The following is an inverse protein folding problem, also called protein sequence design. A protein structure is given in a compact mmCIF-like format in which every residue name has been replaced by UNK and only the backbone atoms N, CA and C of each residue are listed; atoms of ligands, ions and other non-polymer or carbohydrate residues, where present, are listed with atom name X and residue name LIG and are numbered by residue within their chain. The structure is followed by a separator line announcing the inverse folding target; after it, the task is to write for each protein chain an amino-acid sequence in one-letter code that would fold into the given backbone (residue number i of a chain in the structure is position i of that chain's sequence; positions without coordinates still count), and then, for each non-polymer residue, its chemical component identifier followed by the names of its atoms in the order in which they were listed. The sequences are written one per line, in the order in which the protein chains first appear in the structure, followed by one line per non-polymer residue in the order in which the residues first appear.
data_IF_866057688272
#
_entry.id   IF_866057688272
#
_cell.length_a   1.000
_cell.length_b   1.000
_cell.length_c   1.000
_cell.angle_alpha   90.00
_cell.angle_beta   90.00
_cell.angle_gamma   90.00
#
_symmetry.space_group_name_H-M   'P 1'
#
loop_
_entity.id
_entity.type
_entity.pdbx_description
1 polymer ?
#
# COMPACT_ATOMS: atom_id res chain seq x y z
N UNK A 1 17.14 -3.49 -0.08
CA UNK A 1 17.98 -4.07 -1.32
C UNK A 1 17.07 -4.81 -1.98
N UNK A 2 17.05 -4.24 -3.57
CA UNK A 2 16.73 -4.95 -4.80
C UNK A 2 17.23 -6.25 -4.89
N UNK A 3 16.75 -7.31 -4.96
CA UNK A 3 17.13 -8.50 -5.42
C UNK A 3 16.97 -8.45 -6.60
N UNK A 4 18.18 -8.30 -7.44
CA UNK A 4 17.87 -8.46 -9.43
C UNK A 4 17.81 -10.35 -9.85
N UNK A 5 17.34 -10.81 -10.82
CA UNK A 5 17.78 -12.34 -10.71
C UNK A 5 18.26 -12.16 -12.60
N UNK A 6 18.62 -13.43 -12.62
CA UNK A 6 19.65 -13.68 -13.68
C UNK A 6 19.41 -13.42 -14.83
N UNK A 7 18.14 -12.65 -14.96
CA UNK A 7 17.55 -12.14 -16.35
C UNK A 7 17.24 -11.17 -16.79
N UNK A 8 17.69 -10.35 -15.85
CA UNK A 8 17.72 -8.61 -15.72
C UNK A 8 16.77 -7.95 -15.45
N UNK A 9 15.05 -8.47 -14.70
CA UNK A 9 14.27 -8.30 -14.24
C UNK A 9 14.44 -7.77 -12.71
N UNK A 10 13.67 -6.59 -12.21
CA UNK A 10 13.86 -6.37 -10.91
C UNK A 10 12.82 -7.09 -10.33
N UNK A 11 13.22 -7.76 -9.17
CA UNK A 11 12.17 -8.53 -8.15
C UNK A 11 11.88 -7.74 -7.23
N UNK A 12 10.29 -7.19 -7.91
CA UNK A 12 9.83 -6.23 -6.81
C UNK A 12 9.59 -7.45 -5.71
N UNK A 13 9.87 -6.30 -4.29
CA UNK A 13 9.45 -7.52 -3.14
C UNK A 13 8.17 -6.98 -3.35
N UNK A 14 7.16 -8.29 -3.53
CA UNK A 14 5.73 -8.04 -3.31
C UNK A 14 5.27 -8.16 -1.99
N UNK A 15 5.32 -7.39 -1.04
CA UNK A 15 5.52 -7.15 0.27
C UNK A 15 5.00 -6.19 0.55
N UNK A 16 3.72 -6.11 1.20
CA UNK A 16 3.25 -4.56 1.47
C UNK A 16 4.53 -4.06 2.29
N UNK A 17 4.52 -2.44 1.82
CA UNK A 17 5.03 -1.89 3.04
C UNK A 17 4.50 -1.09 4.19
N UNK A 18 4.53 -0.92 4.84
CA UNK A 18 3.09 -0.95 6.17
C UNK A 18 3.49 0.70 6.62
N UNK A 19 4.35 1.11 6.22
CA UNK A 19 4.59 2.71 6.01
C UNK A 19 3.81 3.36 5.23
N UNK A 20 3.19 2.99 4.00
CA UNK A 20 2.52 3.39 2.91
C UNK A 20 0.95 3.19 3.47
N UNK A 21 0.28 1.93 3.85
CA UNK A 21 -0.65 1.55 4.24
C UNK A 21 -0.85 2.46 5.08
N UNK A 22 -0.43 3.03 6.41
CA UNK A 22 -0.46 3.28 7.64
C UNK A 22 -0.83 5.23 7.51
N UNK A 23 0.52 5.66 6.12
CA UNK A 23 0.23 7.01 5.86
C UNK A 23 -1.17 6.99 4.88
N UNK A 24 -1.83 6.30 4.53
CA UNK A 24 -3.46 6.13 3.13
C UNK A 24 -4.21 5.80 4.44
N UNK A 25 -4.05 5.20 5.25
CA UNK A 25 -5.26 4.94 6.45
C UNK A 25 -5.62 6.40 7.28
N UNK A 26 -4.40 7.14 7.63
CA UNK A 26 -4.16 8.50 7.96
C UNK A 26 -4.90 9.27 7.34
N UNK A 27 -4.49 9.28 6.48
CA UNK A 27 -5.04 10.40 5.57
C UNK A 27 -6.80 9.94 5.05
N UNK A 28 -7.26 8.87 4.92
CA UNK A 28 -8.65 8.56 5.09
C UNK A 28 -9.43 9.00 6.75
N UNK A 29 -8.58 8.49 7.33
CA UNK A 29 -9.15 9.09 9.00
C UNK A 29 -8.97 10.30 9.49
N UNK A 30 -8.40 11.23 8.66
CA UNK A 30 -8.11 12.76 8.98
C UNK A 30 -6.51 12.32 9.74
N UNK A 31 -5.56 11.55 10.42
CA UNK A 31 -5.25 11.81 11.20
C UNK A 31 -3.41 12.34 10.38
N UNK A 32 -2.87 12.77 11.24
CA UNK A 32 -1.49 13.22 10.81
C UNK A 32 -0.49 11.66 10.93
N UNK A 33 0.30 11.05 9.70
CA UNK A 33 1.33 10.88 9.83
C UNK A 33 2.07 10.82 10.62
N UNK A 34 2.67 10.34 11.85
CA UNK A 34 4.09 10.29 12.36
C UNK A 34 4.22 9.40 13.20
N UNK A 35 4.74 8.58 12.52
CA UNK A 35 5.89 7.31 13.15
C UNK A 35 6.47 7.74 14.23
N UNK A 36 6.29 6.89 14.97
CA UNK A 36 7.32 6.81 16.60
C UNK A 36 8.04 5.82 16.37
N UNK A 37 9.26 6.05 16.59
CA UNK A 37 10.76 4.99 16.64
C UNK A 37 10.62 4.07 18.03
N UNK A 38 10.14 4.40 18.99
CA UNK A 38 10.15 3.84 19.84
C UNK A 38 8.86 2.95 20.43
N UNK A 39 7.72 3.64 19.74
CA UNK A 39 6.35 2.87 19.75
C UNK A 39 5.91 2.42 18.88
N UNK A 40 6.19 1.14 18.58
CA UNK A 40 5.38 0.42 17.00
C UNK A 40 4.10 0.81 16.85
N UNK A 41 3.11 1.21 17.90
CA UNK A 41 1.95 1.02 17.97
C UNK A 41 1.24 2.71 17.32
N UNK A 42 1.96 3.64 17.67
CA UNK A 42 1.96 5.29 17.66
C UNK A 42 2.43 5.67 16.16
N UNK A 43 2.09 5.20 15.05
CA UNK A 43 1.90 5.35 13.98
C UNK A 43 1.55 6.78 13.07
N UNK A 44 0.13 7.34 13.76
CA UNK A 44 -0.38 9.06 13.45
C UNK A 44 -0.69 8.93 14.44
N UNK A 45 -1.07 10.43 14.84
CA UNK A 45 -2.05 11.16 15.41
C UNK A 45 -2.99 12.21 14.86
N UNK A 46 -3.80 12.64 15.79
CA UNK A 46 -4.96 13.10 15.10
C UNK A 46 -5.72 14.41 16.03
N UNK A 47 -5.32 14.21 17.34
CA UNK A 47 -5.28 14.81 18.69
C UNK A 47 -4.07 14.88 19.82
N UNK A 48 -4.27 15.43 20.54
CA UNK A 48 -3.46 15.12 21.74
C UNK A 48 -3.14 13.63 22.77
N UNK A 49 -4.09 13.33 22.13
CA UNK A 49 -4.18 11.91 23.38
C UNK A 49 -5.24 11.05 22.18
N UNK A 50 -4.91 10.77 20.61
CA UNK A 50 -5.31 10.32 19.55
C UNK A 50 -4.99 9.45 18.41
N UNK A 51 -4.79 8.21 18.63
CA UNK A 51 -3.69 7.87 18.03
C UNK A 51 -4.07 6.61 17.06
N UNK A 52 -3.50 6.48 15.67
CA UNK A 52 -4.22 5.55 14.99
C UNK A 52 -2.51 4.48 14.49
N UNK A 53 -2.94 3.03 14.60
CA UNK A 53 -2.41 2.26 14.87
C UNK A 53 -3.15 1.25 13.07
N UNK A 54 -2.41 0.99 12.10
CA UNK A 54 -2.46 -0.24 11.45
C UNK A 54 -1.74 -0.94 10.76
N UNK A 55 -2.04 -2.45 10.43
CA UNK A 55 -1.56 -3.54 10.62
C UNK A 55 -2.16 -4.50 9.75
N UNK A 56 -1.43 -5.35 8.61
CA UNK A 56 -2.19 -5.97 8.07
C UNK A 56 -1.72 -7.25 8.53
N UNK A 57 -1.32 -7.39 10.17
CA UNK A 57 -1.61 -8.67 10.71
C UNK A 57 -2.50 -9.20 11.48
N UNK A 58 -2.66 -10.26 12.23
CA UNK A 58 -4.23 -10.76 12.88
C UNK A 58 -3.40 -10.09 14.38
N UNK A 59 -4.51 -8.89 14.89
CA UNK A 59 -4.97 -8.56 16.12
C UNK A 59 -5.31 -9.95 17.15
N UNK A 60 -3.95 -10.14 18.08
CA UNK A 60 -4.59 -11.30 19.27
C UNK A 60 -5.30 -10.26 20.34
N UNK A 61 -5.38 -11.21 21.21
CA UNK A 61 -5.74 -11.00 22.48
C UNK A 61 -4.45 -10.04 22.77
N UNK A 62 -3.50 -11.27 23.01
CA UNK A 62 -2.51 -10.70 23.81
C UNK A 62 -1.51 -9.14 23.31
N UNK A 63 -1.61 -8.84 21.79
CA UNK A 63 -1.28 -7.77 21.94
C UNK A 63 -2.28 -6.80 21.66
N UNK A 64 -3.30 -6.53 22.52
CA UNK A 64 -4.46 -5.80 22.50
C UNK A 64 -4.18 -5.41 23.44
N UNK A 65 -3.72 -6.69 24.69
CA UNK A 65 -3.82 -5.79 26.40
C UNK A 65 -2.44 -5.32 26.03
N UNK A 66 -1.39 -5.79 25.61
CA UNK A 66 -0.19 -5.09 25.84
C UNK A 66 -0.23 -3.18 24.91
N UNK A 67 -0.82 -3.66 24.34
CA UNK A 67 -1.45 -1.86 24.01
C UNK A 67 -1.97 -1.15 25.03
N UNK A 68 -3.36 -2.04 25.49
CA UNK A 68 -4.07 -1.19 26.38
C UNK A 68 -3.21 -0.83 27.69
N UNK A 69 -1.88 -1.93 28.06
CA UNK A 69 -1.26 -1.39 29.27
C UNK A 69 -0.32 -0.08 28.98
N UNK A 70 -0.30 0.04 27.74
CA UNK A 70 0.81 1.06 27.37
C UNK A 70 -0.21 2.49 27.26
N UNK A 71 -0.93 2.26 26.82
CA UNK A 71 -2.52 3.38 26.58
C UNK A 71 -2.88 4.09 27.87
N UNK A 72 -3.02 5.55 28.33
CA UNK A 72 -3.33 5.63 29.67
C UNK A 72 -5.05 5.37 29.58
N UNK A 73 -5.48 6.21 30.63
CA UNK A 73 -7.16 5.99 30.83
C UNK A 73 -8.02 7.01 29.88
N UNK A 74 -6.68 8.28 29.61
CA UNK A 74 -7.77 9.57 28.70
C UNK A 74 -7.03 9.56 27.46
N UNK A 75 -6.20 8.45 26.58
CA UNK A 75 -5.99 8.00 25.45
C UNK A 75 -6.44 7.09 24.61
N UNK A 76 -7.05 7.39 23.50
CA UNK A 76 -7.98 6.66 22.42
C UNK A 76 -7.22 6.12 21.70
N UNK A 77 -7.48 5.32 21.23
CA UNK A 77 -6.55 4.28 19.88
C UNK A 77 -7.91 3.81 19.22
N UNK A 78 -7.31 3.95 17.48
CA UNK A 78 -7.85 3.50 16.14
C UNK A 78 -6.74 2.65 15.97
N UNK A 79 -7.19 1.17 16.27
CA UNK A 79 -6.55 -0.09 15.74
C UNK A 79 -7.79 -0.38 13.77
N UNK A 80 -6.98 -0.49 13.29
CA UNK A 80 -6.97 -0.80 11.68
C UNK A 80 -6.30 -2.01 11.36
N UNK A 81 -7.02 -2.83 10.92
CA UNK A 81 -6.49 -4.69 11.11
C UNK A 81 -7.11 -5.02 9.66
N UNK A 82 -6.71 -5.73 9.16
CA UNK A 82 -7.37 -6.69 8.03
C UNK A 82 -8.46 -8.04 9.08
N UNK A 83 -7.38 -8.71 10.36
CA UNK A 83 -8.00 -9.46 11.14
C UNK A 83 -7.91 -8.84 12.70
N UNK A 84 -9.18 -9.21 13.07
CA UNK A 84 -8.46 -9.41 15.11
C UNK A 84 -9.27 -10.39 15.42
N UNK A 85 -9.22 -11.13 16.50
CA UNK A 85 -9.49 -11.96 17.46
C UNK A 85 -9.95 -11.86 18.82
N UNK A 86 -10.27 -9.96 18.87
CA UNK A 86 -10.56 -9.87 19.68
C UNK A 86 -12.04 -9.07 20.28
N UNK A 87 -12.56 -8.94 21.87
CA UNK A 87 -13.80 -8.90 21.39
C UNK A 87 -13.89 -7.05 21.93
N UNK A 88 -14.46 -5.97 20.83
CA UNK A 88 -14.05 -4.13 21.51
C UNK A 88 -15.29 -4.38 22.33
N UNK A 89 -15.65 -5.33 23.37
CA UNK A 89 -16.16 -4.54 24.52
C UNK A 89 -15.33 -4.85 25.69
N UNK A 90 -14.41 -5.53 25.63
CA UNK A 90 -13.09 -5.57 26.56
C UNK A 90 -12.46 -4.30 26.68
N UNK A 91 -12.19 -3.60 25.44
CA UNK A 91 -11.12 -2.51 25.06
C UNK A 91 -11.98 -0.88 25.22
N UNK A 92 -12.68 -0.17 26.17
CA UNK A 92 -13.37 0.74 25.83
C UNK A 92 -12.50 1.97 25.21
N UNK A 93 -11.24 2.08 25.38
CA UNK A 93 -10.11 3.18 24.96
C UNK A 93 -9.74 2.67 23.47
N UNK A 94 -10.08 1.59 22.92
CA UNK A 94 -9.77 0.97 21.86
C UNK A 94 -10.66 1.02 21.02
N UNK A 95 -10.15 1.42 19.79
CA UNK A 95 -11.76 1.11 18.87
C UNK A 95 -10.96 0.29 17.63
N UNK A 96 -11.75 -0.64 17.23
CA UNK A 96 -11.28 -1.61 16.11
C UNK A 96 -11.94 -1.46 14.88
N UNK A 97 -11.44 -1.30 13.68
CA UNK A 97 -11.87 -1.27 12.49
C UNK A 97 -11.22 -1.86 11.63
N UNK A 98 -11.98 -2.53 10.31
CA UNK A 98 -11.28 -3.23 9.29
C UNK A 98 -10.96 -2.73 8.14
N UNK A 99 -9.41 -2.70 7.64
CA UNK A 99 -9.45 -2.08 6.65
C UNK A 99 -10.15 -2.34 5.21
N UNK A 100 -10.60 -1.54 4.35
CA UNK A 100 -11.48 -1.70 3.37
C UNK A 100 -10.45 -2.42 2.25
N UNK A 101 -10.83 -3.21 1.91
CA UNK A 101 -10.58 -3.98 0.85
C UNK A 101 -9.88 -3.24 -0.47
N UNK A 102 -10.32 -2.28 -0.89
CA UNK A 102 -9.92 -1.08 -1.78
C UNK A 102 -8.56 -0.84 -1.81
N UNK A 103 -8.36 -1.07 -0.39
CA UNK A 103 -6.90 0.51 0.27
C UNK A 103 -5.92 -0.79 0.12
N UNK A 104 -6.40 -2.60 0.62
CA UNK A 104 -5.45 -3.89 0.30
C UNK A 104 -5.10 -3.67 -0.87
N UNK A 105 -5.77 -3.89 -2.05
CA UNK A 105 -5.96 -4.34 -3.53
C UNK A 105 -5.19 -2.92 -4.20
N UNK A 106 -5.27 -1.53 -3.63
CA UNK A 106 -4.76 -0.60 -4.26
C UNK A 106 -3.25 -0.49 -3.69
N UNK A 107 -3.02 -1.21 -2.41
CA UNK A 107 -1.36 -1.03 -2.09
C UNK A 107 -0.61 -2.42 -2.33
N UNK A 108 -1.36 -3.33 -2.63
CA UNK A 108 -0.94 -4.37 -3.45
C UNK A 108 -0.75 -3.94 -5.13
N UNK A 109 -1.79 -3.18 -5.51
CA UNK A 109 -1.31 -2.47 -6.93
C UNK A 109 -0.52 -1.34 -7.04
N UNK A 110 0.18 -1.42 -6.22
CA UNK A 110 1.31 0.08 -5.75
C UNK A 110 2.41 0.61 -6.22
N UNK A 111 2.55 -0.35 -7.90
CA UNK A 111 3.52 0.28 -8.57
C UNK A 111 3.25 -0.21 -9.83
N UNK A 112 2.20 0.26 -10.82
CA UNK A 112 2.23 0.19 -12.05
C UNK A 112 1.71 2.33 -11.93
N UNK A 113 3.46 2.47 -12.19
CA UNK A 113 3.57 3.98 -13.19
C UNK A 113 4.72 3.50 -13.83
N UNK A 114 4.05 2.72 -15.09
CA UNK A 114 4.53 3.06 -16.61
C UNK A 114 3.83 4.08 -17.07
N UNK A 115 4.04 5.41 -16.51
CA UNK A 115 4.29 6.84 -17.25
C UNK A 115 5.06 6.43 -18.87
N UNK A 116 5.14 5.20 -19.43
CA UNK A 116 5.85 5.91 -20.94
C UNK A 116 5.35 6.83 -21.04
N UNK A 117 6.25 7.52 -20.58
CA UNK A 117 6.29 9.05 -21.62
C UNK A 117 6.85 8.27 -23.13
N UNK A 118 6.23 7.93 -24.32
CA UNK A 118 6.90 7.48 -25.46
C UNK A 118 7.23 8.76 -26.23
N UNK A 119 8.51 9.52 -25.67
CA UNK A 119 9.36 10.12 -26.23
C UNK A 119 9.47 9.93 -27.38
N UNK A 120 8.67 10.31 -28.20
CA UNK A 120 8.45 11.00 -29.77
C UNK A 120 9.97 10.68 -30.37
N UNK A 121 10.29 9.72 -30.94
CA UNK A 121 10.95 9.26 -31.58
C UNK A 121 10.81 9.64 -33.21
N UNK A 122 11.57 10.77 -34.03
CA UNK A 122 11.08 11.60 -35.29
C UNK A 122 11.66 10.16 -36.23
N UNK A 123 10.53 9.98 -36.80
CA UNK A 123 10.46 8.55 -38.32
C UNK A 123 11.14 9.16 -39.20
N UNK A 124 12.76 9.00 -39.02
CA UNK A 124 13.34 8.88 -40.32
C UNK A 124 13.11 7.57 -41.25
N UNK A 125 12.58 8.57 -42.40
CA UNK A 125 13.02 7.64 -43.70
C UNK A 125 13.62 6.54 -43.79
N UNK A 126 12.63 5.55 -44.01
CA UNK A 126 13.69 4.90 -45.55
C UNK A 126 12.78 4.96 -46.42
N UNK A 127 12.96 4.78 -47.50
CA UNK A 127 12.95 4.50 -48.83
C UNK A 127 12.75 3.21 -49.30
N UNK A 128 11.73 2.49 -49.56
CA UNK A 128 12.20 1.05 -50.72
C UNK A 128 11.42 0.98 -51.45
N UNK A 129 11.43 1.92 -52.39
CA UNK A 129 10.95 1.68 -54.32
C UNK A 129 10.89 -0.02 -54.57
N UNK A 130 10.38 -0.47 -54.92
CA UNK A 130 10.21 -1.36 -56.19
C UNK A 130 9.09 -1.97 -56.78
N UNK A 131 8.68 -1.10 -57.64
CA UNK A 131 8.13 -1.62 -58.73
C UNK A 131 8.81 -2.97 -59.44
N UNK A 132 8.23 -3.83 -59.77
CA UNK A 132 8.42 -5.11 -60.55
C UNK A 132 7.17 -6.12 -60.73
N UNK A 133 6.60 -6.21 -61.52
CA UNK A 133 5.89 -7.43 -62.58
C UNK A 133 4.74 -8.12 -61.84
N UNK A 134 3.94 -8.64 -62.37
CA UNK A 134 3.21 -8.33 -64.03
C UNK A 134 1.67 -9.08 -64.05
N UNK A 135 1.42 -8.38 -65.26
CA UNK A 135 0.61 -8.72 -66.03
C UNK A 135 -0.27 -10.22 -65.57
N UNK A 136 -2.05 -10.48 -66.63
CA UNK A 136 -2.26 -11.47 -66.68
C UNK A 136 -2.76 -12.78 -66.22
N UNK A 137 -4.84 -12.32 -65.97
CA UNK A 137 -5.09 -13.88 -66.56
C UNK A 137 -5.80 -14.70 -65.52
N UNK A 138 -7.28 -15.28 -65.86
CA UNK A 138 -7.94 -16.79 -65.88
C UNK A 138 -8.32 -16.88 -64.75
N UNK A 139 -9.51 -16.81 -64.74
CA UNK A 139 -10.54 -17.67 -64.02
C UNK A 139 -12.44 -17.26 -63.98
#
# INVERSE_FOLDING_TARGET
MLQKDKFGNWIISKEYNPEMLAEAMCKIKGFQYSPDEAVFWKQGKSTENDFIFTTTQLITREIADQIQEQLNENESLLICCKAFNVQPRDYPNITFEKIPGSILNRCEFGRDDYSLEIAEIPYKEKQFELDFFGEEDEA
#
